data_IF_813983657582
#
_entry.id   IF_813983657582
#
_cell.length_a   1.000
_cell.length_b   1.000
_cell.length_c   1.000
_cell.angle_alpha   90.00
_cell.angle_beta   90.00
_cell.angle_gamma   90.00
#
_symmetry.space_group_name_H-M   'P 1'
#
loop_
_entity.id
_entity.type
_entity.pdbx_description
1 polymer ?
#
# COMPACT_ATOMS: atom_id res chain seq x y z
N UNK A 1 -11.67 -5.01 2.28
CA UNK A 1 -10.08 -4.75 2.60
C UNK A 1 -10.45 -3.76 3.99
N UNK A 2 -8.85 -3.15 4.27
CA UNK A 2 -9.27 -1.88 5.64
C UNK A 2 -9.96 -1.07 5.11
N UNK A 3 -9.72 -0.12 4.13
CA UNK A 3 -11.12 0.54 4.08
C UNK A 3 -12.36 0.29 4.33
N UNK A 4 -12.64 -0.63 3.53
CA UNK A 4 -14.07 -1.53 4.13
C UNK A 4 -14.68 -1.20 5.33
N UNK A 5 -13.62 -2.00 5.50
CA UNK A 5 -13.67 -2.44 7.48
C UNK A 5 -14.50 -0.72 8.29
N UNK A 6 -13.04 0.27 7.63
CA UNK A 6 -13.46 1.13 8.64
C UNK A 6 -14.58 2.39 8.11
N UNK A 7 -14.72 1.70 6.81
CA UNK A 7 -15.99 2.39 6.57
C UNK A 7 -17.47 1.92 6.53
N UNK A 8 -17.58 0.89 7.19
CA UNK A 8 -18.77 0.10 7.63
C UNK A 8 -18.77 0.53 9.03
N UNK A 9 -17.71 0.63 9.93
CA UNK A 9 -17.59 1.17 11.58
C UNK A 9 -18.13 2.35 11.30
N UNK A 10 -17.22 3.57 10.50
CA UNK A 10 -18.13 4.97 10.60
C UNK A 10 -19.13 5.41 10.40
N UNK A 11 -19.93 4.76 9.69
CA UNK A 11 -21.41 4.92 9.81
C UNK A 11 -22.50 4.63 10.89
N UNK A 12 -21.68 3.41 11.74
CA UNK A 12 -22.42 3.54 13.11
C UNK A 12 -21.45 4.44 14.14
N UNK A 13 -19.77 4.56 14.01
CA UNK A 13 -19.31 4.75 15.34
C UNK A 13 -19.30 6.09 15.59
N UNK A 14 -19.69 6.51 16.96
CA UNK A 14 -20.67 7.56 17.42
C UNK A 14 -18.66 7.89 18.70
N UNK A 15 -18.23 9.41 18.33
CA UNK A 15 -16.95 8.95 19.57
C UNK A 15 -17.73 9.91 21.12
N UNK A 16 -16.80 9.21 22.11
CA UNK A 16 -17.64 9.90 23.41
C UNK A 16 -17.61 11.25 23.14
N UNK A 17 -18.76 12.36 23.71
CA UNK A 17 -19.08 13.46 23.29
C UNK A 17 -19.90 14.05 22.43
N UNK A 18 -19.87 13.37 21.34
CA UNK A 18 -20.20 13.54 19.76
C UNK A 18 -21.61 13.46 19.41
N UNK A 19 -21.99 14.32 18.68
CA UNK A 19 -23.87 14.16 18.30
C UNK A 19 -23.86 12.96 17.29
N UNK A 20 -22.81 12.65 16.69
CA UNK A 20 -22.49 12.04 14.88
C UNK A 20 -22.05 11.03 14.97
N UNK A 21 -22.00 10.15 13.80
CA UNK A 21 -21.02 9.49 13.43
C UNK A 21 -19.83 9.77 13.00
N UNK A 22 -18.39 9.03 12.91
CA UNK A 22 -17.55 9.57 12.49
C UNK A 22 -17.64 9.96 11.01
N UNK A 23 -18.24 9.02 10.44
CA UNK A 23 -18.78 9.46 9.17
C UNK A 23 -19.15 10.99 8.52
N UNK A 24 -19.45 11.70 9.38
CA UNK A 24 -20.03 12.82 9.46
C UNK A 24 -18.62 13.83 9.49
N UNK A 25 -17.85 13.55 9.77
CA UNK A 25 -16.82 14.28 10.33
C UNK A 25 -16.04 14.46 8.97
N UNK A 26 -15.84 16.05 8.25
CA UNK A 26 -14.85 16.43 6.97
C UNK A 26 -13.38 15.80 7.01
N UNK A 27 -13.00 15.47 8.53
CA UNK A 27 -11.48 14.96 8.01
C UNK A 27 -11.33 13.88 7.91
N UNK A 28 -12.79 12.59 8.01
CA UNK A 28 -12.50 11.45 8.16
C UNK A 28 -13.43 11.27 6.81
N UNK A 29 -13.96 11.64 6.05
CA UNK A 29 -14.45 11.89 4.77
C UNK A 29 -12.99 12.28 3.12
N UNK A 30 -12.33 13.25 4.23
CA UNK A 30 -11.27 13.83 3.33
C UNK A 30 -9.96 12.39 3.18
N UNK A 31 -9.81 12.18 4.79
CA UNK A 31 -9.25 11.12 4.64
C UNK A 31 -9.52 9.82 3.88
N UNK A 32 -10.56 9.45 3.69
CA UNK A 32 -11.54 8.43 3.17
C UNK A 32 -10.93 7.94 1.51
N UNK A 33 -11.40 9.36 1.09
CA UNK A 33 -11.17 9.66 -0.56
C UNK A 33 -9.22 9.60 -1.03
N UNK A 34 -9.01 10.24 0.12
CA UNK A 34 -7.68 10.39 -0.26
C UNK A 34 -6.70 8.67 -0.35
N UNK A 35 -7.14 8.20 0.41
CA UNK A 35 -6.56 6.52 0.91
C UNK A 35 -7.06 5.76 0.06
N UNK A 36 -8.13 5.61 -0.41
CA UNK A 36 -8.59 5.17 -1.42
C UNK A 36 -7.84 5.50 -2.94
N UNK A 37 -7.87 6.69 -3.24
CA UNK A 37 -6.77 6.80 -4.32
C UNK A 37 -5.37 6.46 -3.96
N UNK A 38 -4.97 6.84 -2.89
CA UNK A 38 -3.61 5.67 -2.79
C UNK A 38 -3.47 4.51 -3.05
N UNK A 39 -4.66 3.56 -2.42
CA UNK A 39 -4.73 1.99 -2.50
C UNK A 39 -4.87 2.10 -4.22
N UNK A 40 -5.97 2.64 -4.97
CA UNK A 40 -6.19 2.85 -6.30
C UNK A 40 -5.23 2.39 -7.14
N UNK A 41 -4.02 3.52 -7.05
CA UNK A 41 -2.97 4.32 -7.56
C UNK A 41 -2.09 2.86 -7.24
N UNK A 42 -1.22 2.82 -6.28
CA UNK A 42 -0.41 0.84 -5.32
C UNK A 42 -0.83 0.03 -6.57
N UNK A 43 -2.24 -0.46 -6.23
CA UNK A 43 -2.68 -1.65 -6.97
C UNK A 43 -2.37 -1.57 -8.08
N UNK A 44 -3.21 -0.04 -8.96
CA UNK A 44 -2.61 -0.38 -10.54
C UNK A 44 -1.28 -0.05 -11.01
N UNK A 45 -0.29 0.30 -10.23
CA UNK A 45 1.18 0.15 -10.77
C UNK A 45 1.12 -1.31 -10.51
N UNK A 46 1.06 -2.50 -9.72
CA UNK A 46 1.59 -3.61 -9.52
C UNK A 46 0.70 -3.90 -10.54
N UNK A 47 -0.45 -3.94 -10.84
CA UNK A 47 -0.97 -4.64 -11.76
C UNK A 47 -0.47 -4.30 -12.99
N UNK A 48 -0.30 -3.26 -13.66
CA UNK A 48 -0.07 -2.80 -14.71
C UNK A 48 1.38 -3.43 -15.06
N UNK A 49 2.60 -2.76 -14.11
CA UNK A 49 3.35 -3.32 -14.21
C UNK A 49 4.03 -4.94 -14.63
N UNK A 50 3.74 -5.68 -13.69
CA UNK A 50 3.91 -7.16 -13.85
C UNK A 50 3.14 -7.57 -15.08
N UNK A 51 1.63 -7.22 -15.01
CA UNK A 51 1.03 -7.62 -16.88
C UNK A 51 1.98 -7.28 -17.81
N UNK A 52 2.31 -6.19 -17.95
CA UNK A 52 3.28 -5.74 -18.65
C UNK A 52 4.53 -6.32 -19.49
N UNK A 53 5.33 -6.63 -18.05
CA UNK A 53 6.22 -7.39 -18.10
C UNK A 53 6.05 -8.85 -18.52
N UNK A 54 4.63 -9.79 -17.79
CA UNK A 54 4.32 -10.83 -18.49
C UNK A 54 4.13 -10.92 -20.38
N UNK A 55 3.54 -10.16 -20.32
CA UNK A 55 3.14 -9.77 -22.08
C UNK A 55 4.68 -10.12 -22.58
N UNK A 56 5.59 -9.19 -22.34
CA UNK A 56 6.95 -9.26 -23.32
C UNK A 56 7.65 -10.45 -23.05
N UNK A 57 7.81 -10.82 -21.89
CA UNK A 57 8.27 -12.37 -21.98
C UNK A 57 7.29 -13.56 -22.47
N UNK A 58 6.20 -13.00 -22.79
CA UNK A 58 5.51 -14.23 -23.40
C UNK A 58 5.57 -13.79 -24.71
N UNK A 59 5.97 -12.96 -25.20
CA UNK A 59 6.36 -12.27 -26.83
C UNK A 59 7.91 -12.72 -26.77
N UNK A 60 8.42 -13.70 -26.12
CA UNK A 60 9.74 -13.87 -26.36
C UNK A 60 11.22 -12.73 -26.04
N UNK A 61 10.42 -11.92 -25.26
CA UNK A 61 11.60 -11.01 -24.82
C UNK A 61 12.45 -11.40 -23.11
N UNK A 62 13.66 -11.12 -22.95
CA UNK A 62 14.54 -11.28 -21.83
C UNK A 62 14.21 -10.51 -20.86
N UNK A 63 14.17 -11.19 -19.44
CA UNK A 63 13.83 -10.09 -18.49
C UNK A 63 14.84 -8.52 -18.45
N UNK A 64 14.72 -7.64 -18.76
CA UNK A 64 15.63 -6.94 -18.57
C UNK A 64 15.63 -5.85 -17.36
N UNK A 65 16.91 -5.86 -17.12
CA UNK A 65 16.96 -4.92 -15.46
C UNK A 65 16.50 -3.94 -15.61
N UNK A 66 15.52 -2.98 -16.76
CA UNK A 66 14.56 -1.89 -16.17
C UNK A 66 13.12 -2.69 -15.78
N UNK A 67 12.79 -3.91 -16.68
CA UNK A 67 11.86 -4.47 -16.06
C UNK A 67 11.72 -4.86 -14.43
N UNK A 68 13.05 -4.95 -14.24
CA UNK A 68 13.10 -5.46 -12.48
C UNK A 68 13.14 -4.51 -11.76
N UNK A 69 13.81 -3.55 -11.83
CA UNK A 69 13.92 -2.19 -11.68
C UNK A 69 12.64 -1.63 -11.44
N UNK A 70 11.12 -2.14 -12.54
CA UNK A 70 10.31 -1.24 -13.00
C UNK A 70 9.20 -2.29 -11.39
N UNK A 71 9.61 -3.53 -11.44
CA UNK A 71 8.61 -4.80 -10.75
C UNK A 71 8.93 -4.38 -8.77
N UNK A 72 10.49 -3.71 -8.79
CA UNK A 72 10.77 -3.15 -7.53
C UNK A 72 9.76 -2.30 -6.78
N UNK A 73 10.14 -1.23 -7.75
CA UNK A 73 9.06 -0.18 -7.61
C UNK A 73 8.00 -0.36 -7.08
N UNK A 74 7.11 -1.07 -7.89
CA UNK A 74 5.62 -1.58 -7.81
C UNK A 74 5.80 -1.86 -6.70
N UNK A 75 6.18 -2.99 -6.59
CA UNK A 75 6.08 -3.68 -4.89
C UNK A 75 6.41 -3.30 -4.15
N UNK A 76 7.44 -2.52 -3.57
CA UNK A 76 7.74 -1.46 -2.62
C UNK A 76 7.02 -0.05 -2.78
N UNK A 77 6.36 0.40 -3.21
CA UNK A 77 5.61 1.43 -3.20
C UNK A 77 4.11 0.97 -2.89
N UNK A 78 4.15 -0.21 -4.05
CA UNK A 78 2.20 -0.75 -3.28
C UNK A 78 2.48 -1.06 -1.70
N UNK A 79 3.89 -1.70 -1.15
CA UNK A 79 3.85 -2.13 0.49
C UNK A 79 3.98 -0.68 1.43
N UNK A 80 4.43 0.58 1.10
CA UNK A 80 4.50 1.69 1.94
C UNK A 80 3.19 2.47 1.85
N UNK A 81 2.45 2.42 0.52
CA UNK A 81 0.84 2.94 0.50
C UNK A 81 -0.05 2.03 1.33
N UNK A 82 0.13 0.90 0.81
CA UNK A 82 -0.57 -0.30 1.96
C UNK A 82 -0.40 -0.37 3.50
N UNK A 83 0.63 0.02 4.08
CA UNK A 83 0.69 0.74 5.22
C UNK A 83 0.53 1.47 6.17
N UNK A 84 0.67 2.73 4.68
CA UNK A 84 0.12 4.50 5.25
C UNK A 84 -1.74 3.93 5.37
N UNK A 85 -2.35 3.68 4.26
CA UNK A 85 -3.58 2.97 4.16
C UNK A 85 -4.39 2.32 5.41
N UNK A 86 -3.12 1.47 6.25
CA UNK A 86 -3.80 0.56 6.92
C UNK A 86 -3.60 1.30 8.31
N UNK A 87 -2.32 2.07 8.39
CA UNK A 87 -2.33 2.81 9.72
C UNK A 87 -3.22 4.01 9.81
N UNK A 88 -4.28 4.62 8.93
CA UNK A 88 -4.77 5.45 8.86
C UNK A 88 -5.83 4.83 9.31
N UNK A 89 -6.41 3.14 8.67
CA UNK A 89 -8.12 2.97 9.29
C UNK A 89 -7.56 2.29 10.48
N UNK A 90 -7.04 1.72 10.78
CA UNK A 90 -6.31 1.77 12.40
C UNK A 90 -6.42 2.96 13.36
N UNK A 91 -6.02 3.91 13.04
CA UNK A 91 -6.32 5.22 13.93
C UNK A 91 -7.95 5.59 13.72
N UNK A 92 -8.26 5.47 12.69
CA UNK A 92 -9.53 6.19 12.56
C UNK A 92 -10.72 5.86 13.31
N UNK A 93 -10.43 3.98 13.57
CA UNK A 93 -11.03 2.98 14.45
C UNK A 93 -11.45 2.92 15.47
N UNK A 94 -9.53 3.98 16.31
CA UNK A 94 -9.77 3.97 17.52
C UNK A 94 -9.74 2.37 18.31
N UNK A 95 -10.12 2.67 19.57
CA UNK A 95 -10.66 1.36 20.77
C UNK A 95 -11.37 0.22 20.26
N UNK A 96 -12.01 0.72 19.12
CA UNK A 96 -12.23 -0.73 18.18
C UNK A 96 -11.11 -1.36 17.30
N UNK A 97 -10.17 -1.03 17.03
CA UNK A 97 -9.10 -1.14 16.30
C UNK A 97 -8.04 -2.05 16.88
N UNK A 98 -8.62 -2.59 18.18
CA UNK A 98 -7.38 -3.09 19.37
C UNK A 98 -8.12 -4.08 19.98
N UNK A 99 -9.33 -4.45 19.88
CA UNK A 99 -10.10 -5.62 20.43
C UNK A 99 -9.60 -6.76 19.79
N UNK A 100 -9.77 -7.60 20.27
CA UNK A 100 -9.91 -9.12 19.76
C UNK A 100 -10.89 -9.25 18.75
N UNK A 101 -10.43 -10.44 17.81
CA UNK A 101 -11.26 -10.22 16.58
C UNK A 101 -11.34 -9.01 15.51
N UNK A 102 -10.93 -8.21 16.10
CA UNK A 102 -10.89 -7.05 15.03
C UNK A 102 -9.99 -7.35 13.37
N UNK A 103 -10.80 -7.27 12.72
CA UNK A 103 -9.98 -7.14 10.80
C UNK A 103 -8.80 -6.12 10.95
N UNK A 104 -9.04 -5.21 11.90
CA UNK A 104 -8.24 -4.01 11.52
C UNK A 104 -6.54 -4.19 12.26
N UNK A 105 -6.92 -4.70 13.68
CA UNK A 105 -5.38 -5.19 14.42
C UNK A 105 -5.15 -5.92 13.54
N UNK A 106 -5.37 -6.55 13.17
CA UNK A 106 -5.08 -7.77 12.23
C UNK A 106 -3.97 -7.20 10.85
N UNK A 107 -4.93 -6.89 9.79
CA UNK A 107 -4.38 -5.58 8.67
C UNK A 107 -3.02 -5.45 9.38
N UNK A 108 -3.24 -4.28 10.69
CA UNK A 108 -2.03 -3.67 10.70
C UNK A 108 -0.91 -4.42 11.09
N UNK A 109 -1.16 -5.36 12.24
CA UNK A 109 0.39 -6.55 12.43
C UNK A 109 0.66 -6.80 11.04
N UNK A 110 -0.11 -7.26 10.29
CA UNK A 110 0.49 -7.99 8.96
C UNK A 110 1.34 -7.17 7.62
N UNK A 111 0.72 -5.87 7.85
CA UNK A 111 1.15 -5.07 6.95
C UNK A 111 2.62 -5.02 7.80
N UNK A 112 2.18 -4.12 9.20
CA UNK A 112 3.84 -3.79 9.56
C UNK A 112 4.98 -4.98 9.64
N UNK A 113 4.43 -6.20 9.61
CA UNK A 113 5.31 -7.18 9.36
C UNK A 113 5.65 -7.40 7.66
N UNK A 114 5.05 -7.43 6.97
CA UNK A 114 5.03 -7.59 5.36
C UNK A 114 5.97 -6.34 5.14
N UNK A 115 6.05 -4.67 6.18
CA UNK A 115 7.51 -3.76 5.50
C UNK A 115 8.44 -4.24 6.33
N UNK A 116 8.90 -5.32 6.66
CA UNK A 116 10.20 -6.06 7.29
C UNK A 116 11.29 -6.70 6.06
N UNK A 117 10.39 -6.85 4.79
CA UNK A 117 10.79 -8.29 3.84
C UNK A 117 12.13 -7.49 3.07
N UNK A 118 13.24 -7.69 2.89
CA UNK A 118 14.31 -7.29 2.57
C UNK A 118 14.04 -6.44 1.15
N UNK A 119 13.17 -7.56 0.12
CA UNK A 119 12.62 -7.05 -0.92
C UNK A 119 12.00 -5.51 -1.64
N UNK A 120 11.60 -5.47 -0.18
CA UNK A 120 10.71 -4.19 0.10
C UNK A 120 11.16 -2.87 0.87
N UNK A 121 12.61 -3.01 0.76
CA UNK A 121 13.51 -2.02 1.91
C UNK A 121 14.12 -0.61 0.59
N UNK A 122 14.41 0.46 1.22
CA UNK A 122 14.78 1.28 0.68
C UNK A 122 15.73 1.33 -0.43
N UNK A 123 16.69 -0.06 -0.15
CA UNK A 123 17.44 -0.52 -1.35
C UNK A 123 16.81 -0.74 -2.33
N UNK A 124 15.92 -0.92 -2.65
CA UNK A 124 15.38 -1.28 -3.74
C UNK A 124 14.77 -0.05 -4.78
N UNK A 125 14.86 1.23 -4.15
CA UNK A 125 14.22 1.88 -4.66
C UNK A 125 15.75 3.13 -5.18
N UNK A 126 17.26 2.84 -4.22
CA UNK A 126 17.75 3.31 -4.11
C UNK A 126 18.89 2.64 -5.42
N UNK A 127 18.72 1.50 -5.65
CA UNK A 127 19.16 0.69 -6.63
C UNK A 127 18.65 0.65 -8.20
N UNK A 128 17.51 1.27 -8.08
CA UNK A 128 16.64 1.31 -9.21
C UNK A 128 16.53 2.57 -9.91
N UNK A 129 16.66 3.71 -8.85
CA UNK A 129 17.61 5.31 -9.38
C UNK A 129 18.84 5.49 -9.92
N UNK A 130 19.48 4.27 -9.04
CA UNK A 130 21.04 3.93 -9.72
C UNK A 130 20.81 3.55 -11.74
N UNK A 131 20.04 2.80 -11.72
CA UNK A 131 19.83 2.43 -13.18
C UNK A 131 18.94 3.15 -14.20
N UNK A 132 18.08 4.21 -13.62
CA UNK A 132 17.34 4.81 -13.98
C UNK A 132 18.37 6.39 -14.55
N UNK A 133 19.17 6.72 -13.65
CA UNK A 133 20.48 7.36 -13.84
C UNK A 133 21.45 7.28 -14.91
N UNK A 134 21.42 5.49 -15.13
CA UNK A 134 23.09 5.35 -16.34
C UNK A 134 23.47 4.76 -15.00
N UNK A 135 23.85 5.07 -13.78
CA UNK A 135 25.22 4.86 -12.94
C UNK A 135 25.52 3.89 -12.80
N UNK A 136 24.86 2.47 -13.33
CA UNK A 136 24.82 1.01 -13.35
C UNK A 136 24.07 0.90 -14.46
N UNK A 137 24.19 -0.35 -15.22
CA UNK A 137 23.59 -1.50 -16.30
C UNK A 137 22.82 -2.56 -15.65
N UNK A 138 22.51 -3.30 -14.17
CA UNK A 138 22.40 -3.83 -13.73
C UNK A 138 22.74 -3.92 -12.49
N UNK A 139 21.66 -4.39 -11.41
CA UNK A 139 22.02 -4.68 -10.18
C UNK A 139 20.89 -5.96 -9.69
N UNK A 140 22.44 -6.56 -9.10
CA UNK A 140 21.74 -8.03 -8.27
C UNK A 140 20.65 -7.90 -6.99
N UNK A 141 20.59 -6.95 -6.71
CA UNK A 141 19.61 -6.53 -5.55
C UNK A 141 17.82 -6.08 -6.16
N UNK A 142 17.57 -6.24 -7.68
CA UNK A 142 16.66 -6.00 -8.55
C UNK A 142 15.71 -7.20 -8.58
#
# INVERSE_FOLDING_TARGET
SAIDDVVALAKEKTRMGEESSIAHKLTFQRNLAHHEGMWRAAHRLVVDTYTDMEAQVAEGAELTPQMRADMRIAATYATEASREVVQWAHLAAGTTAIREGSRLERAFRDMYTGTQHAFISEKTYTEAGKLMLGLVDDSMAL
#
